data_IF_602877314584
#
_entry.id   IF_602877314584
#
_cell.length_a   1.000
_cell.length_b   1.000
_cell.length_c   1.000
_cell.angle_alpha   90.00
_cell.angle_beta   90.00
_cell.angle_gamma   90.00
#
_symmetry.space_group_name_H-M   'P 1'
#
loop_
_entity.id
_entity.type
_entity.pdbx_description
1 polymer ?
#
# COMPACT_ATOMS: atom_id res chain seq x y z
N UNK A 1 -8.26 7.45 12.89
CA UNK A 1 -7.65 5.95 12.08
C UNK A 1 -6.31 6.03 12.61
N UNK A 2 -6.28 4.85 13.48
CA UNK A 2 -4.50 3.90 13.22
C UNK A 2 -4.24 3.64 11.93
N UNK A 3 -3.33 3.48 11.30
CA UNK A 3 -3.01 2.91 10.68
C UNK A 3 -1.22 2.33 10.76
N UNK A 4 -1.55 0.67 11.68
CA UNK A 4 -0.80 0.28 12.50
C UNK A 4 0.36 -0.44 11.79
N UNK A 5 0.21 -0.74 10.45
CA UNK A 5 0.84 -1.62 9.79
C UNK A 5 1.78 -0.77 8.68
N UNK A 6 1.26 0.61 8.31
CA UNK A 6 1.98 2.00 7.71
C UNK A 6 3.10 2.42 9.10
N UNK A 7 2.48 2.31 9.82
CA UNK A 7 3.40 2.90 11.01
C UNK A 7 4.33 2.22 11.24
N UNK A 8 4.04 0.78 11.22
CA UNK A 8 5.13 -0.39 11.49
C UNK A 8 6.25 0.18 10.31
N UNK A 9 5.77 -0.40 9.30
CA UNK A 9 7.00 -0.79 8.12
C UNK A 9 7.52 0.38 8.59
N UNK A 10 6.96 1.70 8.65
CA UNK A 10 8.06 2.78 8.23
C UNK A 10 8.86 3.05 9.68
N UNK A 11 8.85 2.68 10.26
CA UNK A 11 9.60 2.60 12.18
C UNK A 11 10.56 1.23 11.47
N UNK A 12 10.59 0.47 10.99
CA UNK A 12 10.94 -0.61 10.15
C UNK A 12 11.79 0.00 8.86
N UNK A 13 12.44 0.69 8.63
CA UNK A 13 12.98 1.74 7.46
C UNK A 13 12.67 1.20 6.25
N UNK A 14 11.34 0.80 5.72
CA UNK A 14 10.50 0.76 4.62
C UNK A 14 9.98 2.28 4.29
N UNK A 15 8.93 2.30 3.08
CA UNK A 15 8.84 3.25 2.36
C UNK A 15 7.01 2.80 2.04
N UNK A 16 5.93 4.02 2.13
CA UNK A 16 5.15 3.97 1.32
C UNK A 16 5.02 5.52 0.23
N UNK A 17 4.94 4.73 -1.20
CA UNK A 17 4.31 6.12 -1.94
C UNK A 17 3.42 6.27 -2.07
N UNK A 18 2.13 7.31 -2.13
CA UNK A 18 1.69 7.95 -3.10
C UNK A 18 1.41 8.61 -4.03
N UNK A 19 0.54 8.84 -5.43
CA UNK A 19 1.01 9.47 -5.91
C UNK A 19 0.82 8.81 -8.14
N UNK A 20 1.77 9.39 -8.87
CA UNK A 20 1.71 8.46 -9.80
C UNK A 20 2.63 7.51 -10.23
N UNK A 21 2.07 6.16 -10.01
CA UNK A 21 2.39 4.67 -10.44
C UNK A 21 2.10 4.47 -11.56
N UNK A 22 3.52 4.43 -12.60
CA UNK A 22 3.31 3.98 -14.34
C UNK A 22 1.99 4.51 -14.91
N UNK A 23 1.54 3.74 -15.33
CA UNK A 23 -0.08 4.07 -16.01
C UNK A 23 -0.93 4.99 -15.20
N UNK A 24 -0.96 4.49 -14.01
CA UNK A 24 -2.14 4.78 -13.12
C UNK A 24 -2.17 6.53 -12.07
N UNK A 25 -2.96 6.90 -12.62
CA UNK A 25 -2.88 8.47 -11.96
C UNK A 25 -2.97 8.60 -10.61
N UNK A 26 -3.33 7.77 -9.60
CA UNK A 26 -3.04 7.81 -8.57
C UNK A 26 -3.33 6.64 -8.08
N UNK A 27 -2.16 5.70 -7.92
CA UNK A 27 -2.28 4.61 -6.98
C UNK A 27 -1.00 4.83 -5.59
N UNK A 28 -1.26 3.42 -4.92
CA UNK A 28 -0.33 3.52 -3.55
C UNK A 28 0.57 2.36 -3.54
N UNK A 29 1.61 2.14 -2.96
CA UNK A 29 2.83 1.29 -2.84
C UNK A 29 3.16 1.51 -1.57
N UNK A 30 3.19 0.25 -0.79
CA UNK A 30 4.18 0.22 0.22
C UNK A 30 5.22 -1.12 -0.08
N UNK A 31 6.51 -1.02 0.73
CA UNK A 31 7.82 -1.58 0.29
C UNK A 31 8.40 -1.73 1.52
N UNK A 32 9.09 -2.86 2.31
CA UNK A 32 9.80 -2.91 2.60
C UNK A 32 11.46 -2.98 2.03
N UNK A 33 12.64 -3.73 2.74
CA UNK A 33 13.65 -3.12 2.43
C UNK A 33 14.04 -4.20 0.85
N UNK A 34 13.30 -5.42 1.06
CA UNK A 34 13.59 -6.79 0.11
C UNK A 34 12.16 -6.97 -0.58
N UNK A 35 11.26 -6.40 -0.13
CA UNK A 35 9.84 -6.88 -1.26
C UNK A 35 8.82 -5.43 -1.44
N UNK A 36 8.08 -5.63 -2.27
CA UNK A 36 7.11 -4.54 -2.38
C UNK A 36 5.98 -5.41 -2.19
N UNK A 37 5.58 -4.77 -0.60
CA UNK A 37 4.42 -5.52 -0.24
C UNK A 37 2.74 -5.54 -0.31
N UNK A 38 2.78 -4.13 -1.10
CA UNK A 38 1.38 -3.79 -2.17
C UNK A 38 1.43 -2.61 -2.91
N UNK A 39 0.63 -2.62 -4.05
CA UNK A 39 0.55 -1.48 -5.36
C UNK A 39 -1.19 -1.86 -5.42
N UNK A 40 -1.81 -0.80 -4.98
CA UNK A 40 -3.10 -0.06 -5.27
C UNK A 40 -3.14 0.93 -5.78
N UNK A 41 -4.20 0.65 -7.13
CA UNK A 41 -4.83 1.75 -8.18
C UNK A 41 -6.01 1.99 -6.75
N UNK A 42 -5.60 3.84 -6.88
CA UNK A 42 -6.75 4.69 -6.15
C UNK A 42 -8.47 4.28 -6.99
N UNK A 43 -9.64 3.83 -6.67
CA UNK A 43 -10.87 3.47 -7.20
C UNK A 43 -11.58 5.06 -7.79
N UNK A 44 -12.55 4.96 -8.18
CA UNK A 44 -13.08 5.98 -8.39
C UNK A 44 -13.70 6.54 -7.21
N UNK A 45 -14.37 7.13 -6.98
CA UNK A 45 -14.70 8.03 -5.67
C UNK A 45 -13.97 7.37 -4.34
N UNK A 46 -13.32 7.06 -4.37
CA UNK A 46 -12.49 6.80 -3.12
C UNK A 46 -12.10 7.81 -2.12
N UNK A 47 -11.87 8.22 -1.00
CA UNK A 47 -11.63 9.11 -0.29
C UNK A 47 -9.80 8.95 -0.13
N UNK A 48 -9.14 9.63 0.31
CA UNK A 48 -7.92 9.81 0.33
C UNK A 48 -7.67 8.29 1.60
N UNK A 49 -8.43 8.86 2.49
CA UNK A 49 -8.27 7.97 3.97
C UNK A 49 -8.60 6.76 3.44
N UNK A 50 -9.85 6.69 2.81
CA UNK A 50 -10.07 4.52 2.40
C UNK A 50 -8.97 4.02 1.55
N UNK A 51 -8.12 5.00 0.89
CA UNK A 51 -7.09 4.54 0.32
C UNK A 51 -5.87 4.19 1.18
N UNK A 52 -5.77 4.85 2.22
CA UNK A 52 -4.78 4.40 3.22
C UNK A 52 -5.17 3.25 3.93
N UNK A 53 -6.61 3.46 4.32
CA UNK A 53 -6.76 2.10 5.30
C UNK A 53 -6.98 0.83 4.47
N UNK A 54 -6.86 1.20 2.95
CA UNK A 54 -6.69 -0.47 2.40
C UNK A 54 -5.26 -0.72 2.26
N UNK A 55 -4.46 0.39 2.40
CA UNK A 55 -2.67 0.04 1.75
C UNK A 55 -2.38 -0.70 3.20
N UNK A 56 -3.24 -0.21 4.11
CA UNK A 56 -2.74 -0.32 5.43
C UNK A 56 -2.80 -2.12 5.78
N UNK A 57 -4.27 -2.18 5.78
CA UNK A 57 -4.54 -3.60 5.26
C UNK A 57 -3.94 -4.47 5.05
N UNK A 58 -3.79 -4.28 3.21
CA UNK A 58 -2.48 -4.87 2.15
C UNK A 58 -1.20 -5.19 2.77
N UNK A 59 -0.88 -4.15 3.72
CA UNK A 59 0.45 -4.79 4.46
C UNK A 59 0.04 -6.02 5.48
N UNK A 60 -0.37 -5.78 6.47
CA UNK A 60 -0.97 -6.91 6.92
C UNK A 60 -1.19 -8.17 6.31
N UNK A 61 -1.90 -8.26 5.24
CA UNK A 61 -2.45 -8.59 4.35
C UNK A 61 -1.01 -9.55 3.49
N UNK A 62 0.23 -9.11 3.14
CA UNK A 62 1.48 -9.53 3.10
C UNK A 62 2.61 -10.52 3.82
N UNK A 63 2.03 -9.50 4.85
CA UNK A 63 2.98 -9.71 6.04
C UNK A 63 2.53 -10.88 7.00
N UNK A 64 1.38 -10.72 7.13
CA UNK A 64 1.11 -12.45 8.00
C UNK A 64 0.23 -13.44 7.57
N UNK A 65 -0.19 -13.03 6.06
CA UNK A 65 -0.81 -13.89 4.99
C UNK A 65 0.05 -14.41 4.24
N UNK A 66 1.14 -13.96 3.54
CA UNK A 66 1.76 -13.86 2.18
C UNK A 66 0.69 -13.48 1.25
N UNK A 67 0.26 -12.70 1.49
CA UNK A 67 -0.95 -11.98 0.12
C UNK A 67 -0.33 -10.87 -0.12
N UNK A 68 0.14 -10.82 -1.13
CA UNK A 68 0.41 -9.35 -1.93
C UNK A 68 -0.45 -8.92 -2.70
N UNK A 69 -1.03 -7.58 -2.98
CA UNK A 69 -1.75 -6.85 -4.00
C UNK A 69 -1.03 -6.27 -4.90
N UNK A 70 -1.21 -6.84 -6.03
CA UNK A 70 -0.46 -5.76 -7.35
C UNK A 70 -1.73 -5.57 -8.09
N UNK A 71 -2.47 -4.43 -7.90
CA UNK A 71 -3.55 -3.87 -8.57
C UNK A 71 -3.20 -2.79 -9.91
N UNK A 72 -1.93 -2.97 -9.78
CA UNK A 72 -0.82 -1.92 -11.11
C UNK A 72 -0.51 -2.86 -12.33
N UNK A 73 0.28 -4.31 -11.66
CA UNK A 73 1.22 -4.66 -12.61
C UNK A 73 0.01 -6.31 -13.15
N UNK A 74 -0.89 -6.21 -14.18
CA UNK A 74 -1.12 -7.71 -14.35
C UNK A 74 -0.42 -8.84 -14.75
#
# INVERSE_FOLDING_TARGET
MELKNIEELIDNEGEITIGRIGPVRCGASASDEANCLAMLARRPGESFEALLIRLDSAIEDAIEHDIFADEINP
#
